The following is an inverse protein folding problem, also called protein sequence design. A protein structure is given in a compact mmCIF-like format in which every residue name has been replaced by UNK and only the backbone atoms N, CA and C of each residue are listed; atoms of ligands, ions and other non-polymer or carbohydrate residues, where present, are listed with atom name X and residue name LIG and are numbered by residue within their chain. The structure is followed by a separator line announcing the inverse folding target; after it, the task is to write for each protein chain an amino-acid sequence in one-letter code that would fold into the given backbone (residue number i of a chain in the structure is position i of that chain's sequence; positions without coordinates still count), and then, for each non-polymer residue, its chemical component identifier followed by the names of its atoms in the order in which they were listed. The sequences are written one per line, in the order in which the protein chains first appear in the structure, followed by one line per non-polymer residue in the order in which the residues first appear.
data_IF_356272316730
#
_entry.id   IF_356272316730
#
_cell.length_a   1.000
_cell.length_b   1.000
_cell.length_c   1.000
_cell.angle_alpha   90.00
_cell.angle_beta   90.00
_cell.angle_gamma   90.00
#
_symmetry.space_group_name_H-M   'P 1'
#
loop_
_entity.id
_entity.type
_entity.pdbx_description
1 polymer ?
#
# COMPACT_ATOMS: atom_id res chain seq x y z
N UNK A 1 44.38 -14.01 11.74
CA UNK A 1 43.63 -15.10 12.18
C UNK A 1 42.31 -14.54 11.32
N UNK A 2 41.87 -16.00 10.26
CA UNK A 2 41.04 -16.09 9.70
C UNK A 2 40.02 -16.54 10.33
N UNK A 3 38.32 -15.90 10.57
CA UNK A 3 38.15 -16.61 11.17
C UNK A 3 36.54 -17.40 10.38
N UNK A 4 37.17 -18.45 9.96
CA UNK A 4 36.32 -19.14 8.86
C UNK A 4 35.15 -19.69 9.62
N UNK A 5 33.84 -19.10 9.62
CA UNK A 5 32.68 -19.52 9.95
C UNK A 5 31.69 -20.37 8.90
N UNK A 6 32.37 -21.52 8.45
CA UNK A 6 31.44 -22.21 7.67
C UNK A 6 30.65 -23.29 8.86
N UNK A 7 29.80 -22.61 10.42
CA UNK A 7 29.66 -23.81 10.79
C UNK A 7 28.19 -24.80 10.04
N UNK A 8 28.89 -25.73 9.31
CA UNK A 8 27.81 -26.36 8.70
C UNK A 8 26.95 -27.05 10.14
N UNK A 9 25.68 -27.26 10.15
CA UNK A 9 25.14 -27.86 11.21
C UNK A 9 23.64 -28.39 10.79
N UNK A 10 23.51 -29.65 10.29
CA UNK A 10 22.74 -30.69 9.88
C UNK A 10 21.83 -30.98 11.17
N UNK A 11 20.35 -30.17 10.52
CA UNK A 11 19.17 -30.81 11.34
C UNK A 11 17.65 -29.50 11.16
N UNK A 12 17.14 -30.58 10.47
CA UNK A 12 15.65 -30.39 10.97
C UNK A 12 15.51 -28.93 9.76
N UNK A 13 14.75 -29.67 8.36
CA UNK A 13 14.32 -28.06 7.59
C UNK A 13 12.93 -27.39 8.64
N UNK A 14 13.02 -26.75 9.09
CA UNK A 14 11.86 -25.84 9.46
C UNK A 14 12.28 -23.90 9.14
N UNK A 15 11.22 -23.21 8.82
CA UNK A 15 11.61 -21.86 7.78
C UNK A 15 12.19 -20.76 9.42
N UNK A 16 11.90 -21.41 10.66
CA UNK A 16 12.66 -20.29 11.54
C UNK A 16 13.86 -20.47 11.57
N UNK A 17 15.14 -21.69 11.33
CA UNK A 17 16.19 -21.52 11.33
C UNK A 17 17.10 -20.72 10.00
N UNK A 18 16.50 -20.57 9.15
CA UNK A 18 17.02 -19.62 8.30
C UNK A 18 16.34 -18.14 8.63
N UNK A 19 15.85 -18.21 9.21
CA UNK A 19 15.21 -16.53 9.69
C UNK A 19 16.65 -16.54 10.76
N UNK A 20 16.80 -17.30 11.98
CA UNK A 20 17.82 -17.11 12.68
C UNK A 20 19.35 -17.04 12.26
N UNK A 21 19.87 -17.88 11.04
CA UNK A 21 20.95 -17.57 10.43
C UNK A 21 20.87 -16.43 10.33
N UNK A 22 20.21 -15.41 9.62
CA UNK A 22 20.28 -15.05 8.51
C UNK A 22 20.11 -14.02 9.61
N UNK A 23 19.37 -13.48 11.41
CA UNK A 23 19.77 -12.26 11.54
C UNK A 23 20.85 -12.59 12.77
N UNK A 24 21.86 -13.67 13.28
CA UNK A 24 23.34 -13.75 13.08
C UNK A 24 24.01 -13.33 12.63
N UNK A 25 24.27 -13.53 11.23
CA UNK A 25 24.79 -13.13 10.22
C UNK A 25 24.86 -11.36 10.14
N UNK A 26 23.77 -10.75 10.01
CA UNK A 26 23.63 -9.73 10.04
C UNK A 26 23.79 -8.35 11.42
N UNK A 27 23.40 -9.36 12.61
CA UNK A 27 24.06 -9.05 13.87
C UNK A 27 25.47 -8.84 13.73
N UNK A 28 25.86 -10.31 13.91
CA UNK A 28 27.64 -10.02 13.94
C UNK A 28 28.51 -8.92 12.73
N UNK A 29 27.50 -8.41 11.80
CA UNK A 29 28.52 -7.90 11.02
C UNK A 29 28.21 -6.31 11.38
N UNK A 30 26.78 -6.32 11.95
CA UNK A 30 26.32 -4.60 12.74
C UNK A 30 27.55 -4.42 13.54
N UNK A 31 27.82 -5.59 14.64
CA UNK A 31 28.44 -5.08 15.47
C UNK A 31 29.81 -4.63 15.65
N UNK A 32 30.30 -5.32 14.23
CA UNK A 32 31.56 -5.03 13.88
C UNK A 32 31.88 -3.82 13.37
N UNK A 33 30.41 -3.39 12.54
CA UNK A 33 30.72 -1.95 12.52
C UNK A 33 30.77 -0.87 13.26
N UNK A 34 29.76 -1.46 13.99
CA UNK A 34 29.36 -0.41 15.45
C UNK A 34 30.33 -0.23 16.27
N UNK A 35 31.37 -1.31 16.57
CA UNK A 35 32.44 -1.48 17.34
C UNK A 35 33.88 -0.41 16.33
N UNK A 36 34.07 -0.24 15.16
CA UNK A 36 34.74 0.23 14.47
C UNK A 36 34.82 1.85 14.35
N UNK A 37 33.18 2.57 14.50
CA UNK A 37 32.45 3.49 13.59
C UNK A 37 32.26 3.98 15.58
N UNK A 38 32.50 3.52 16.73
CA UNK A 38 32.29 3.70 18.23
C UNK A 38 33.59 4.61 17.79
N UNK A 39 34.75 4.45 17.62
CA UNK A 39 36.32 4.80 17.85
C UNK A 39 36.32 6.51 17.63
N UNK A 40 35.46 7.12 17.03
CA UNK A 40 35.39 8.54 16.58
C UNK A 40 33.89 8.90 16.54
N UNK A 41 33.94 10.10 17.12
CA UNK A 41 32.28 11.11 16.83
C UNK A 41 31.86 10.59 16.08
N UNK A 42 32.84 11.63 14.87
CA UNK A 42 32.84 11.82 13.00
C UNK A 42 31.69 10.01 12.61
N UNK A 43 32.72 9.13 13.03
CA UNK A 43 32.00 7.89 12.41
C UNK A 43 31.14 7.61 12.71
N UNK A 44 30.92 7.46 14.01
CA UNK A 44 29.50 7.33 14.84
C UNK A 44 28.28 7.82 14.34
N UNK A 45 28.00 9.47 14.32
CA UNK A 45 27.11 10.21 13.74
C UNK A 45 26.73 9.61 12.14
N UNK A 46 27.87 9.75 11.56
CA UNK A 46 28.12 9.19 9.98
C UNK A 46 26.78 7.87 10.05
N UNK A 47 27.55 7.06 11.10
CA UNK A 47 27.22 5.41 10.78
C UNK A 47 25.24 5.65 11.66
N UNK A 48 25.32 6.50 12.23
CA UNK A 48 23.23 6.34 12.66
C UNK A 48 23.13 7.17 11.89
N UNK A 49 23.03 8.08 10.93
CA UNK A 49 22.62 8.45 9.89
C UNK A 49 22.31 7.63 9.16
N UNK A 50 23.16 6.83 8.44
CA UNK A 50 23.02 6.21 7.79
C UNK A 50 22.27 4.81 8.04
N UNK A 51 22.18 4.40 9.35
CA UNK A 51 20.60 3.36 9.69
C UNK A 51 19.76 3.84 9.52
N UNK A 52 19.22 5.47 9.88
CA UNK A 52 18.21 5.38 9.32
C UNK A 52 17.91 5.07 7.91
N UNK A 53 18.68 5.79 7.26
CA UNK A 53 18.75 5.43 5.75
C UNK A 53 18.51 4.53 5.10
N UNK A 54 19.38 3.17 5.75
CA UNK A 54 18.84 2.15 5.85
C UNK A 54 17.47 1.18 6.26
N UNK A 55 17.33 1.85 7.24
CA UNK A 55 15.62 1.69 7.57
C UNK A 55 14.47 2.09 6.80
N UNK A 56 15.04 3.07 6.54
CA UNK A 56 13.81 3.54 4.83
C UNK A 56 13.81 2.64 3.75
N UNK A 57 14.97 2.13 3.36
CA UNK A 57 15.27 1.31 2.15
C UNK A 57 14.58 -0.17 2.53
N UNK A 58 14.89 -0.74 3.61
CA UNK A 58 14.95 -1.57 4.48
C UNK A 58 13.27 -2.57 3.97
N UNK A 59 12.54 -0.89 4.64
CA UNK A 59 10.85 -1.04 4.65
C UNK A 59 10.28 -0.58 2.99
N UNK A 60 10.91 -0.27 2.35
CA UNK A 60 10.74 0.07 0.79
C UNK A 60 10.69 -1.18 0.13
N UNK A 61 11.75 -2.52 0.56
CA UNK A 61 12.09 -3.47 -0.09
C UNK A 61 10.85 -4.25 -0.06
N UNK A 62 10.26 -4.21 0.89
CA UNK A 62 8.86 -4.69 1.40
C UNK A 62 7.62 -4.64 0.74
N UNK A 63 7.80 -3.05 -0.13
CA UNK A 63 6.10 -2.59 -0.80
C UNK A 63 6.56 -3.15 -2.63
N UNK A 64 7.99 -3.11 -3.17
CA UNK A 64 7.78 -2.80 -4.28
C UNK A 64 8.33 -4.60 -4.95
N UNK A 65 7.95 -5.05 -5.24
CA UNK A 65 8.06 -6.30 -6.17
C UNK A 65 8.84 -6.35 -7.30
N UNK A 66 9.44 -5.22 -7.64
CA UNK A 66 9.87 -5.08 -8.77
C UNK A 66 11.03 -3.77 -9.54
N UNK A 67 12.21 -4.60 -8.86
CA UNK A 67 13.40 -4.10 -8.65
C UNK A 67 14.36 -3.70 -9.95
N UNK A 68 14.41 -2.06 -10.17
CA UNK A 68 15.53 -1.28 -11.01
C UNK A 68 16.67 -1.37 -9.91
N UNK A 69 18.03 -1.75 -10.63
CA UNK A 69 18.88 -1.96 -9.65
C UNK A 69 19.74 -0.45 -10.12
N UNK A 70 20.30 0.78 -9.41
CA UNK A 70 21.25 1.59 -9.37
C UNK A 70 22.62 1.03 -9.65
N UNK A 71 23.44 0.93 -10.59
CA UNK A 71 24.18 1.02 -10.95
C UNK A 71 25.11 1.38 -11.47
N UNK A 72 26.21 2.98 -11.09
CA UNK A 72 27.18 3.70 -11.65
C UNK A 72 27.82 3.23 -12.51
N UNK A 73 27.84 3.79 -13.69
CA UNK A 73 29.04 4.64 -14.51
C UNK A 73 28.71 5.08 -15.76
N UNK A 74 29.19 5.89 -16.23
CA UNK A 74 29.53 7.15 -17.51
C UNK A 74 29.41 6.31 -18.60
N UNK A 75 28.67 7.03 -20.33
CA UNK A 75 29.47 7.34 -21.25
C UNK A 75 27.86 7.61 -22.03
N UNK A 76 28.16 8.59 -22.46
CA UNK A 76 27.07 8.66 -24.07
C UNK A 76 26.23 8.36 -24.49
N UNK A 77 25.20 8.49 -25.10
CA UNK A 77 24.10 9.20 -26.23
C UNK A 77 23.28 8.34 -26.37
N UNK A 78 22.51 8.67 -26.86
CA UNK A 78 20.75 8.05 -27.60
C UNK A 78 19.58 8.12 -26.40
N UNK A 79 19.55 9.28 -26.23
CA UNK A 79 17.85 9.40 -25.43
C UNK A 79 16.63 9.28 -26.81
N UNK A 80 16.54 7.73 -26.87
CA UNK A 80 15.14 7.01 -27.19
C UNK A 80 14.41 7.34 -25.83
N UNK A 81 13.54 7.96 -26.22
CA UNK A 81 12.38 8.53 -25.24
C UNK A 81 11.22 7.40 -25.37
N UNK A 82 11.23 6.75 -24.11
CA UNK A 82 10.63 5.79 -24.20
C UNK A 82 8.90 6.68 -24.36
N UNK A 83 8.13 6.12 -25.77
CA UNK A 83 6.68 7.03 -25.97
C UNK A 83 6.01 6.55 -24.87
N UNK A 84 5.31 7.19 -23.97
CA UNK A 84 4.19 7.20 -22.93
C UNK A 84 3.24 6.13 -23.46
N UNK A 85 2.96 4.73 -23.32
CA UNK A 85 1.93 4.20 -23.70
C UNK A 85 0.69 5.01 -23.39
N UNK A 86 0.06 5.19 -24.77
CA UNK A 86 -1.24 6.00 -25.25
C UNK A 86 -2.10 5.58 -23.55
N UNK A 87 -3.05 6.40 -23.26
CA UNK A 87 -4.15 6.31 -21.98
C UNK A 87 -4.98 5.25 -22.12
N UNK A 88 -5.07 4.11 -21.76
CA UNK A 88 -5.70 3.35 -21.64
C UNK A 88 -6.66 3.36 -20.88
N UNK A 89 -7.55 3.74 -21.71
CA UNK A 89 -9.06 4.02 -21.27
C UNK A 89 -9.73 2.67 -20.41
N UNK A 90 -9.75 2.79 -18.96
CA UNK A 90 -9.76 1.71 -18.02
C UNK A 90 -11.01 1.11 -18.72
N UNK A 91 -11.87 -0.05 -19.30
CA UNK A 91 -13.22 -0.51 -19.58
C UNK A 91 -13.92 -0.21 -18.17
N UNK A 92 -14.75 0.68 -18.29
CA UNK A 92 -15.65 1.38 -17.22
C UNK A 92 -15.93 0.40 -16.39
N UNK A 93 -16.43 0.38 -15.07
CA UNK A 93 -17.17 -0.61 -14.10
C UNK A 93 -18.39 -0.87 -14.81
N UNK A 94 -17.97 -2.10 -15.91
CA UNK A 94 -19.89 -3.07 -16.07
C UNK A 94 -20.70 -2.97 -15.49
N UNK A 95 -21.67 -1.88 -15.48
CA UNK A 95 -22.95 -1.73 -15.14
C UNK A 95 -23.58 -3.43 -14.52
N UNK A 96 -23.64 -3.60 -13.39
CA UNK A 96 -24.05 -4.90 -13.37
C UNK A 96 -25.58 -5.05 -13.75
N UNK A 97 -25.45 -6.05 -14.77
CA UNK A 97 -26.93 -6.56 -15.08
C UNK A 97 -28.11 -6.78 -14.00
N UNK A 98 -29.21 -5.85 -13.95
CA UNK A 98 -29.78 -6.02 -12.94
C UNK A 98 -30.86 -7.17 -13.15
N UNK A 99 -31.02 -8.46 -12.29
CA UNK A 99 -31.91 -9.50 -12.16
C UNK A 99 -33.46 -9.39 -12.69
N UNK A 100 -34.38 -9.96 -13.54
CA UNK A 100 -35.43 -10.03 -14.10
C UNK A 100 -36.45 -9.23 -12.46
N UNK A 101 -35.97 -10.30 -11.23
CA UNK A 101 -37.21 -9.72 -10.02
C UNK A 101 -36.57 -7.96 -9.83
N UNK A 102 -35.39 -8.06 -10.33
CA UNK A 102 -34.87 -6.29 -9.56
C UNK A 102 -35.90 -5.33 -10.65
N UNK A 103 -35.56 -5.35 -11.52
CA UNK A 103 -35.79 -4.88 -12.70
C UNK A 103 -37.54 -4.79 -12.24
N UNK A 104 -38.61 -5.88 -12.14
CA UNK A 104 -39.90 -6.09 -11.47
C UNK A 104 -40.29 -4.71 -10.33
N UNK A 105 -38.87 -5.17 -9.51
CA UNK A 105 -38.96 -4.50 -8.06
C UNK A 105 -38.97 -2.74 -8.19
N UNK A 106 -37.99 -2.83 -8.89
CA UNK A 106 -37.55 -0.97 -9.80
C UNK A 106 -38.87 -0.36 -10.49
N UNK A 107 -39.87 -1.31 -10.96
CA UNK A 107 -41.02 -0.50 -11.80
C UNK A 107 -42.47 -0.82 -10.62
N UNK A 108 -42.12 -1.15 -9.70
CA UNK A 108 -43.06 -1.18 -8.97
C UNK A 108 -43.14 0.35 -8.61
N UNK A 109 -44.73 1.21 -8.59
CA UNK A 109 -44.85 2.24 -8.22
C UNK A 109 -44.70 2.71 -6.94
N UNK A 110 -43.42 2.90 -6.52
CA UNK A 110 -43.62 2.76 -5.33
C UNK A 110 -43.93 4.27 -4.96
N UNK A 111 -44.96 4.55 -4.16
CA UNK A 111 -45.58 5.51 -3.81
C UNK A 111 -45.39 5.92 -2.78
N UNK A 112 -45.30 7.21 -2.34
CA UNK A 112 -44.66 7.68 -0.96
C UNK A 112 -46.08 8.01 0.01
N UNK A 113 -45.57 6.62 0.95
CA UNK A 113 -46.93 6.78 1.71
C UNK A 113 -47.81 7.58 2.64
N UNK A 114 -46.92 9.05 2.35
CA UNK A 114 -47.34 10.39 2.95
C UNK A 114 -48.52 11.10 1.79
N UNK A 115 -48.25 11.53 0.57
CA UNK A 115 -48.52 12.25 -0.16
C UNK A 115 -49.62 11.21 -1.84
N UNK A 116 -48.67 10.07 -1.47
CA UNK A 116 -49.47 9.10 -2.72
C UNK A 116 -49.04 9.34 -4.04
N UNK A 117 -47.63 10.27 -3.79
CA UNK A 117 -47.29 10.21 -5.71
C UNK A 117 -45.84 9.80 -5.69
N UNK A 118 -45.62 9.33 -6.69
CA UNK A 118 -44.29 8.78 -7.19
C UNK A 118 -43.34 9.26 -7.24
N UNK A 119 -41.96 9.07 -7.05
CA UNK A 119 -40.52 9.59 -7.07
C UNK A 119 -40.01 10.18 -6.01
N UNK A 120 -40.45 9.79 -4.85
CA UNK A 120 -39.92 10.16 -3.67
C UNK A 120 -40.41 9.44 -2.60
N UNK A 121 -39.22 9.63 -1.51
CA UNK A 121 -39.67 8.66 -0.44
C UNK A 121 -40.78 9.44 0.90
N UNK A 122 -41.47 8.94 1.96
CA UNK A 122 -41.67 9.67 3.38
C UNK A 122 -40.75 10.29 3.81
N UNK A 123 -39.34 10.17 3.40
CA UNK A 123 -38.56 10.87 4.25
C UNK A 123 -37.80 12.41 3.20
N UNK A 124 -38.55 12.54 1.98
CA UNK A 124 -38.07 13.30 1.04
C UNK A 124 -39.20 14.00 0.82
N UNK A 125 -40.51 13.80 1.48
CA UNK A 125 -41.99 14.45 1.15
C UNK A 125 -41.89 15.66 1.79
N UNK A 126 -42.16 16.59 0.48
CA UNK A 126 -42.22 17.61 0.74
C UNK A 126 -43.04 18.42 1.49
N UNK A 127 -44.80 17.24 1.25
CA UNK A 127 -45.94 17.57 1.74
C UNK A 127 -45.41 17.75 3.12
N UNK A 128 -44.99 16.59 3.78
CA UNK A 128 -44.63 16.46 5.67
C UNK A 128 -43.66 17.98 6.02
N UNK A 129 -43.27 19.05 5.21
CA UNK A 129 -42.23 20.32 5.28
C UNK A 129 -43.40 20.77 5.86
N UNK A 130 -44.69 21.00 4.90
CA UNK A 130 -45.65 22.01 5.03
C UNK A 130 -46.43 21.86 5.84
N UNK A 131 -46.34 21.32 6.83
CA UNK A 131 -47.35 21.07 8.51
C UNK A 131 -46.30 21.26 9.87
N UNK A 132 -45.41 22.17 9.59
CA UNK A 132 -45.07 23.07 11.15
C UNK A 132 -44.90 24.22 10.92
N UNK A 133 -45.70 25.36 9.78
CA UNK A 133 -45.50 26.71 10.00
C UNK A 133 -47.02 27.43 9.95
N UNK A 134 -47.65 26.60 10.66
CA UNK A 134 -49.51 27.29 10.57
C UNK A 134 -49.76 27.01 12.16
N UNK A 135 -49.92 27.86 13.01
CA UNK A 135 -50.76 27.99 14.53
C UNK A 135 -50.52 29.68 14.24
N UNK A 136 -51.25 30.55 14.67
CA UNK A 136 -51.59 31.43 15.65
C UNK A 136 -51.32 31.63 16.89
N UNK A 137 -50.57 31.94 17.45
CA UNK A 137 -51.42 33.37 18.59
C UNK A 137 -50.14 34.13 18.94
#
# INVERSE_FOLDING_TARGET
MVYDTTVEFEGADGPDKCLMVRHRLLAHKATMLVDDASLTDARSSYLLCEFENLHLRVKEIDFDGNHVNPHSNSKSREQQGIQDPTEVRAKGCSKRLKSSKEKAISRGNRQCSVCGAVGHDKRTCTSSIFNSRYFHV
#
